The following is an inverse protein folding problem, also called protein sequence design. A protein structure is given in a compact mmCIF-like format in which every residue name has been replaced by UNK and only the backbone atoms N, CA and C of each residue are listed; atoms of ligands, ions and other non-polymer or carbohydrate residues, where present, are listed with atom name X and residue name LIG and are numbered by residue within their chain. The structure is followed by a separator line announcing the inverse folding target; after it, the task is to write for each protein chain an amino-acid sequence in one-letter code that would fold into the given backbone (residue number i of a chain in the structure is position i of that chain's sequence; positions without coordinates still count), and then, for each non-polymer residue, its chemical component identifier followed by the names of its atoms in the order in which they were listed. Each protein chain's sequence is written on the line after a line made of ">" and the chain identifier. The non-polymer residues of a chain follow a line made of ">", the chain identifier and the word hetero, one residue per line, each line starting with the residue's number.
data_IF_884497478177
#
_entry.id   IF_884497478177
#
_cell.length_a   1.000
_cell.length_b   1.000
_cell.length_c   1.000
_cell.angle_alpha   90.00
_cell.angle_beta   90.00
_cell.angle_gamma   90.00
#
_symmetry.space_group_name_H-M   'P 1'
#
loop_
_entity.id
_entity.type
_entity.pdbx_description
1 polymer ?
#
# COMPACT_ATOMS: atom_id res chain seq x y z
N UNK A 1 5.35 -0.95 25.37
CA UNK A 1 5.59 -2.52 26.52
C UNK A 1 6.53 -3.43 25.95
N UNK A 2 7.27 -3.60 26.86
CA UNK A 2 9.13 -4.55 26.69
C UNK A 2 8.26 -5.33 25.67
N UNK A 3 8.92 -5.79 24.64
CA UNK A 3 8.81 -6.91 23.56
C UNK A 3 9.03 -7.93 24.80
N UNK A 4 8.67 -9.33 24.32
CA UNK A 4 9.01 -11.07 25.43
C UNK A 4 9.57 -11.54 24.47
N UNK A 5 10.85 -11.87 24.13
CA UNK A 5 12.16 -12.77 23.63
C UNK A 5 11.85 -14.04 23.60
N UNK A 6 11.32 -14.41 23.11
CA UNK A 6 11.66 -16.42 23.02
C UNK A 6 12.93 -16.52 23.53
N UNK A 7 13.22 -17.78 24.47
CA UNK A 7 14.37 -18.22 25.43
C UNK A 7 15.32 -18.87 24.36
N UNK A 8 14.86 -19.40 23.26
CA UNK A 8 15.48 -19.96 22.48
C UNK A 8 16.03 -19.00 20.78
N UNK A 9 15.60 -17.91 21.65
CA UNK A 9 16.31 -16.77 20.41
C UNK A 9 17.32 -16.86 20.29
N UNK A 10 18.11 -16.96 18.61
CA UNK A 10 19.79 -16.83 18.29
C UNK A 10 20.02 -15.42 17.87
N UNK A 11 20.24 -14.44 18.77
CA UNK A 11 20.97 -12.99 18.74
C UNK A 11 22.58 -13.19 18.39
N UNK A 12 22.32 -12.34 16.89
CA UNK A 12 23.88 -11.28 16.66
C UNK A 12 24.05 -10.53 17.96
N UNK A 13 25.00 -11.16 18.15
CA UNK A 13 26.12 -10.23 19.01
C UNK A 13 26.80 -8.97 18.40
N UNK A 14 26.10 -7.57 18.17
CA UNK A 14 26.74 -6.56 17.89
C UNK A 14 27.01 -5.51 19.60
N UNK A 15 28.73 -5.08 19.45
CA UNK A 15 29.07 -4.44 20.23
C UNK A 15 29.39 -2.92 20.11
N UNK A 16 29.31 -2.06 20.57
CA UNK A 16 29.28 -0.86 20.68
C UNK A 16 30.26 0.20 21.42
N UNK A 17 31.53 0.75 21.28
CA UNK A 17 32.08 1.77 21.98
C UNK A 17 31.66 2.84 21.50
N UNK A 18 32.00 3.90 23.19
CA UNK A 18 32.06 5.24 23.24
C UNK A 18 32.90 5.99 21.97
N UNK A 19 32.55 6.26 21.04
CA UNK A 19 33.44 7.17 20.22
C UNK A 19 34.71 7.97 20.51
N UNK A 20 34.01 9.29 21.30
CA UNK A 20 34.58 10.38 22.16
C UNK A 20 34.61 10.07 23.49
N UNK A 21 36.03 9.30 23.97
CA UNK A 21 36.18 8.82 25.44
C UNK A 21 36.66 10.06 26.09
N UNK A 22 36.63 11.36 25.92
CA UNK A 22 37.25 12.38 26.27
C UNK A 22 36.02 13.25 27.65
N UNK A 23 36.11 12.90 28.55
CA UNK A 23 35.15 13.75 29.28
C UNK A 23 34.93 15.23 28.86
N UNK A 24 33.42 15.35 28.72
CA UNK A 24 33.27 16.73 27.86
C UNK A 24 33.62 17.92 28.82
N UNK A 25 34.03 17.47 30.48
CA UNK A 25 33.39 18.79 31.40
C UNK A 25 35.58 18.78 31.73
N UNK A 26 36.31 17.74 32.12
CA UNK A 26 37.41 17.74 32.56
C UNK A 26 38.36 17.71 31.39
N UNK A 27 38.41 16.97 30.08
CA UNK A 27 39.01 16.73 29.08
C UNK A 27 39.68 15.12 29.53
N UNK A 28 39.45 14.39 30.99
CA UNK A 28 40.20 13.14 30.86
C UNK A 28 39.47 12.34 30.12
N UNK A 29 40.28 11.05 30.23
CA UNK A 29 40.01 9.74 28.83
C UNK A 29 39.04 9.08 30.28
N UNK A 30 37.54 8.75 29.81
CA UNK A 30 36.56 8.31 30.14
C UNK A 30 37.36 6.36 30.16
N UNK A 31 36.71 5.44 31.24
CA UNK A 31 36.82 4.49 31.21
C UNK A 31 35.62 3.64 31.64
N UNK A 32 35.53 2.38 30.61
CA UNK A 32 34.48 1.72 30.46
C UNK A 32 34.23 1.33 32.03
N UNK A 33 32.20 1.75 32.62
CA UNK A 33 32.26 1.16 33.88
C UNK A 33 31.40 0.10 34.22
N UNK A 34 30.82 -0.24 32.99
CA UNK A 34 29.46 -1.22 33.02
C UNK A 34 29.00 -1.46 31.68
N UNK A 35 28.46 -2.31 31.28
CA UNK A 35 27.27 -2.54 29.97
C UNK A 35 26.18 -2.86 29.97
N UNK A 36 25.20 -1.68 28.63
CA UNK A 36 23.84 -1.74 28.79
C UNK A 36 23.78 -3.26 27.38
N UNK A 37 22.53 -4.07 27.52
CA UNK A 37 22.33 -4.68 26.79
C UNK A 37 20.95 -4.69 25.91
N UNK A 38 20.58 -4.38 24.95
CA UNK A 38 19.41 -4.09 24.23
C UNK A 38 19.22 -5.13 23.19
N UNK A 39 17.94 -5.43 23.16
CA UNK A 39 17.43 -6.15 21.85
C UNK A 39 16.59 -5.71 21.01
N UNK A 40 16.58 -6.29 19.80
CA UNK A 40 15.53 -5.10 18.49
C UNK A 40 15.79 -6.43 17.32
N UNK A 41 14.89 -6.59 16.43
CA UNK A 41 14.85 -7.17 15.25
C UNK A 41 15.34 -6.49 14.20
N UNK A 42 15.95 -6.74 13.41
CA UNK A 42 16.36 -6.21 12.41
C UNK A 42 16.31 -7.19 10.65
N UNK A 43 16.10 -7.11 9.94
CA UNK A 43 15.65 -7.53 8.15
C UNK A 43 16.47 -8.95 8.09
N UNK A 44 17.89 -8.80 8.84
CA UNK A 44 18.17 -9.84 8.76
C UNK A 44 18.56 -10.88 9.89
N UNK A 45 17.82 -10.66 10.85
CA UNK A 45 17.51 -11.29 12.56
C UNK A 45 17.23 -10.59 13.90
N UNK A 46 17.45 -11.13 15.01
CA UNK A 46 17.46 -10.48 15.92
C UNK A 46 18.44 -10.11 16.15
N UNK A 47 18.60 -9.05 16.61
CA UNK A 47 20.44 -8.66 17.73
C UNK A 47 20.32 -8.78 19.05
N UNK A 48 20.81 -8.87 19.76
CA UNK A 48 21.55 -8.70 20.94
C UNK A 48 22.75 -7.53 20.92
N UNK A 49 22.46 -6.37 21.19
CA UNK A 49 23.49 -4.70 21.06
C UNK A 49 23.93 -4.77 22.67
N UNK A 50 25.22 -4.80 22.85
CA UNK A 50 25.92 -4.61 23.91
C UNK A 50 26.74 -3.33 23.92
N UNK A 51 26.01 -1.91 24.51
CA UNK A 51 26.54 -0.69 24.52
C UNK A 51 27.49 -0.75 25.91
N UNK A 52 28.98 -0.06 25.74
CA UNK A 52 29.96 -0.35 26.80
C UNK A 52 29.67 1.05 27.15
N UNK A 53 29.41 1.51 28.68
CA UNK A 53 28.95 2.72 28.97
C UNK A 53 30.40 3.10 29.76
N UNK A 54 31.15 4.31 29.58
CA UNK A 54 32.16 4.95 29.91
C UNK A 54 31.90 6.03 30.84
N UNK A 55 32.99 5.87 31.59
CA UNK A 55 32.58 7.25 32.69
C UNK A 55 33.99 8.14 33.14
N UNK A 56 33.57 9.26 33.79
CA UNK A 56 35.04 9.85 33.78
C UNK A 56 35.45 9.45 35.08
N UNK A 57 37.29 8.77 35.24
CA UNK A 57 37.63 8.54 36.26
C UNK A 57 38.08 9.30 37.51
N UNK A 58 37.45 10.84 37.29
CA UNK A 58 37.82 11.28 38.70
C UNK A 58 36.39 11.85 39.49
N UNK A 59 36.67 11.62 40.08
CA UNK A 59 35.50 11.60 41.38
C UNK A 59 34.78 13.04 41.94
N UNK A 60 35.82 13.96 41.79
CA UNK A 60 35.88 15.31 41.67
C UNK A 60 34.85 15.99 40.67
N UNK A 61 35.33 15.46 39.65
CA UNK A 61 34.62 15.86 38.38
C UNK A 61 32.49 15.85 38.42
N UNK A 62 32.17 16.85 37.96
CA UNK A 62 30.64 16.88 37.73
C UNK A 62 30.26 15.53 37.28
N UNK A 63 31.46 15.47 35.60
CA UNK A 63 31.01 14.23 34.61
C UNK A 63 31.07 13.11 35.36
N UNK A 64 31.23 12.81 36.81
CA UNK A 64 31.44 11.78 37.12
C UNK A 64 30.37 11.28 38.22
N UNK A 65 29.04 11.81 37.88
CA UNK A 65 27.64 11.44 37.64
C UNK A 65 26.88 10.73 36.96
N UNK A 66 27.36 11.12 35.46
CA UNK A 66 26.97 10.39 34.16
C UNK A 66 27.14 9.43 33.93
N UNK A 67 27.14 8.21 33.37
CA UNK A 67 27.60 6.88 32.12
C UNK A 67 27.65 8.01 30.70
N UNK A 68 28.35 7.88 30.28
CA UNK A 68 27.83 8.00 28.34
C UNK A 68 27.95 6.83 27.64
N UNK A 69 26.99 6.84 26.86
CA UNK A 69 26.26 5.73 26.23
C UNK A 69 27.35 5.83 24.74
N UNK A 70 27.46 4.86 23.86
CA UNK A 70 28.02 4.94 22.81
C UNK A 70 27.09 5.83 21.92
N UNK A 71 27.53 6.29 21.17
CA UNK A 71 26.66 7.39 20.12
C UNK A 71 26.25 6.83 18.89
N UNK A 72 26.34 6.11 18.60
CA UNK A 72 26.16 5.26 17.31
C UNK A 72 24.38 4.19 17.31
N UNK A 73 24.19 3.79 19.00
CA UNK A 73 23.27 2.99 18.72
C UNK A 73 22.25 3.99 18.69
N UNK A 74 21.73 5.35 18.62
CA UNK A 74 20.68 5.82 18.17
C UNK A 74 20.53 5.68 16.42
N UNK A 75 21.82 5.27 15.83
CA UNK A 75 21.65 4.92 14.18
C UNK A 75 21.44 3.33 13.89
N UNK A 76 21.33 2.78 15.01
CA UNK A 76 20.84 1.18 14.77
C UNK A 76 19.21 1.10 15.01
N UNK A 77 18.41 2.00 16.33
CA UNK A 77 17.60 1.35 16.77
C UNK A 77 17.09 3.05 17.85
N UNK A 78 15.59 2.92 17.48
CA UNK A 78 14.99 4.33 18.36
C UNK A 78 15.13 3.80 19.74
N UNK A 79 15.40 4.96 20.77
CA UNK A 79 14.49 4.21 22.01
C UNK A 79 13.45 3.82 22.49
N UNK A 80 13.06 2.72 22.87
CA UNK A 80 12.35 2.11 23.69
C UNK A 80 11.60 1.39 22.37
N UNK A 81 11.96 0.79 21.04
CA UNK A 81 11.69 0.16 20.23
C UNK A 81 12.43 -1.00 20.46
N UNK A 82 11.52 -1.98 19.82
CA UNK A 82 12.11 -3.34 19.66
C UNK A 82 12.34 -3.78 18.42
N UNK A 83 12.49 -2.86 17.48
CA UNK A 83 13.07 -2.82 15.88
C UNK A 83 14.29 -1.69 15.60
N UNK A 84 15.10 -2.27 14.74
CA UNK A 84 16.16 -1.55 14.33
C UNK A 84 15.15 -0.47 13.21
N UNK A 85 15.91 0.75 12.92
CA UNK A 85 15.61 1.50 11.68
C UNK A 85 15.39 0.48 9.85
N UNK A 86 15.59 -0.33 9.73
CA UNK A 86 15.68 -1.40 8.74
C UNK A 86 13.93 -1.52 8.77
N UNK A 87 13.52 -2.15 10.01
CA UNK A 87 12.62 -2.79 9.72
C UNK A 87 11.10 -1.38 9.97
N UNK A 88 11.78 -0.55 10.53
CA UNK A 88 10.94 0.63 10.69
C UNK A 88 10.87 1.00 9.05
N UNK A 89 11.87 1.22 8.43
CA UNK A 89 11.74 1.93 7.31
C UNK A 89 10.43 1.18 6.33
N UNK A 90 10.66 -0.16 5.96
CA UNK A 90 10.37 -1.25 5.80
C UNK A 90 8.78 -1.20 5.62
N UNK A 91 8.54 -0.72 7.11
CA UNK A 91 7.19 -1.51 7.70
C UNK A 91 6.09 0.28 7.02
N UNK A 92 7.05 1.23 7.21
CA UNK A 92 6.49 2.25 6.59
C UNK A 92 6.57 2.80 4.99
N UNK A 93 7.28 1.99 4.26
CA UNK A 93 7.36 2.01 2.88
C UNK A 93 6.38 1.55 2.75
N UNK A 94 5.82 0.40 2.93
CA UNK A 94 4.83 -0.76 2.78
C UNK A 94 3.27 0.05 2.66
N UNK A 95 3.47 0.66 3.75
CA UNK A 95 1.80 1.25 4.86
C UNK A 95 1.87 2.14 3.79
N UNK A 96 2.88 3.13 3.46
CA UNK A 96 2.66 4.64 3.19
C UNK A 96 2.81 4.64 1.54
N UNK A 97 3.48 3.77 0.51
CA UNK A 97 3.81 3.89 -0.69
C UNK A 97 2.82 3.29 -1.36
N UNK A 98 2.72 1.33 -0.68
CA UNK A 98 1.53 0.26 -1.15
C UNK A 98 0.90 -0.14 -0.89
N UNK A 99 0.02 1.33 0.01
CA UNK A 99 -1.09 1.26 0.62
C UNK A 99 -1.61 -0.36 1.56
N UNK A 100 -0.62 -0.98 2.23
CA UNK A 100 -0.35 -2.12 2.45
C UNK A 100 -1.25 -2.30 3.53
N UNK A 101 -2.15 -3.10 3.85
CA UNK A 101 -2.95 -3.60 5.25
C UNK A 101 -1.95 -3.88 6.50
N UNK A 102 -2.04 -3.28 7.25
CA UNK A 102 -1.35 -3.57 8.72
C UNK A 102 -1.36 -5.54 8.69
N UNK A 103 -2.31 -6.04 8.39
CA UNK A 103 -2.25 -7.41 8.60
C UNK A 103 -1.66 -8.15 7.14
N UNK A 104 -1.56 -7.47 6.33
CA UNK A 104 -0.30 -7.74 5.27
C UNK A 104 0.70 -7.70 5.63
N UNK A 105 1.01 -6.32 6.29
CA UNK A 105 2.52 -6.48 6.55
C UNK A 105 3.25 -7.11 7.80
N UNK A 106 1.89 -7.75 8.78
CA UNK A 106 2.13 -8.43 9.81
C UNK A 106 2.42 -10.38 9.08
N UNK A 107 1.92 -10.50 8.53
CA UNK A 107 1.89 -11.99 7.69
C UNK A 107 3.23 -11.48 7.15
N UNK A 108 3.37 -10.64 5.96
CA UNK A 108 5.12 -10.49 5.56
C UNK A 108 6.19 -10.60 6.45
N UNK A 109 5.88 -9.91 7.53
CA UNK A 109 7.16 -9.25 8.78
C UNK A 109 7.11 -11.13 9.12
N UNK A 110 6.10 -12.00 9.41
CA UNK A 110 6.03 -13.05 10.22
C UNK A 110 6.58 -14.19 9.59
N UNK A 111 6.16 -14.39 7.86
CA UNK A 111 6.65 -15.14 7.18
C UNK A 111 8.19 -15.47 6.53
N UNK A 112 8.21 -14.00 6.02
CA UNK A 112 9.91 -13.66 5.48
C UNK A 112 10.69 -13.45 6.20
N UNK A 113 10.79 -12.40 7.27
CA UNK A 113 11.65 -12.35 8.54
C UNK A 113 11.69 -13.04 9.89
N UNK A 114 10.53 -13.89 9.83
CA UNK A 114 10.39 -14.07 11.45
C UNK A 114 10.03 -13.33 12.34
N UNK A 115 9.76 -11.99 12.06
CA UNK A 115 9.10 -11.55 13.36
C UNK A 115 7.96 -11.00 13.27
N UNK A 116 8.07 -11.23 15.26
CA UNK A 116 6.66 -11.75 15.68
C UNK A 116 6.05 -10.33 16.17
N UNK A 117 5.27 -9.24 15.60
CA UNK A 117 4.80 -7.77 15.63
C UNK A 117 3.08 -8.04 16.30
N UNK A 118 2.60 -7.47 17.39
CA UNK A 118 1.00 -7.26 16.91
C UNK A 118 0.84 -5.92 16.24
N UNK A 119 -0.67 -6.17 15.51
CA UNK A 119 -1.10 -5.00 15.02
C UNK A 119 -1.20 -3.78 15.70
N UNK A 120 -1.02 -3.88 17.03
CA UNK A 120 -1.18 -2.21 17.74
C UNK A 120 0.56 -1.51 17.76
N UNK A 121 1.36 -2.63 17.76
CA UNK A 121 2.77 -2.46 17.56
C UNK A 121 3.27 -2.04 15.95
N UNK A 122 2.96 -2.41 15.31
CA UNK A 122 3.00 -2.31 14.02
C UNK A 122 1.90 -0.59 13.95
N UNK A 123 1.06 -0.34 14.19
CA UNK A 123 0.17 0.75 14.21
C UNK A 123 1.05 1.79 14.66
N UNK A 124 1.72 1.57 15.77
CA UNK A 124 2.29 2.40 16.73
C UNK A 124 3.97 2.54 16.23
N UNK A 125 4.43 2.00 15.27
CA UNK A 125 5.58 2.11 14.59
C UNK A 125 4.97 3.07 13.16
N UNK A 126 4.13 2.99 12.55
CA UNK A 126 3.38 3.39 11.32
C UNK A 126 3.31 4.99 11.92
N UNK A 127 2.61 5.30 12.93
CA UNK A 127 2.72 6.61 13.43
C UNK A 127 3.80 7.30 13.55
N UNK A 128 5.08 6.37 14.39
CA UNK A 128 5.90 6.89 14.56
C UNK A 128 7.13 7.34 13.18
N UNK A 129 6.65 6.61 11.98
CA UNK A 129 7.48 6.51 10.76
C UNK A 129 7.00 7.92 10.37
N UNK A 130 5.53 8.29 10.07
CA UNK A 130 5.07 9.38 9.47
C UNK A 130 4.75 10.17 10.68
N UNK A 131 5.57 10.45 11.99
CA UNK A 131 6.15 11.80 12.68
C UNK A 131 7.27 12.28 12.02
N UNK A 132 7.96 11.20 11.47
CA UNK A 132 9.52 11.34 11.07
C UNK A 132 9.30 11.87 9.32
N UNK A 133 8.88 11.30 8.65
CA UNK A 133 8.60 11.32 7.64
C UNK A 133 7.62 13.19 7.31
N UNK A 134 6.56 13.88 8.29
CA UNK A 134 5.94 14.71 8.56
C UNK A 134 7.06 16.08 9.06
N UNK A 135 7.98 15.44 9.70
CA UNK A 135 9.09 16.36 10.14
C UNK A 135 10.30 16.75 9.19
N UNK A 136 10.57 15.39 8.04
CA UNK A 136 11.52 15.51 6.74
C UNK A 136 10.75 16.39 5.69
N UNK A 137 9.06 16.63 5.77
CA UNK A 137 8.95 16.92 4.64
C UNK A 137 8.56 18.32 4.92
N UNK A 138 8.96 19.03 6.69
CA UNK A 138 8.79 20.23 6.93
C UNK A 138 9.97 21.34 6.96
N UNK A 139 10.70 20.03 6.93
CA UNK A 139 12.56 20.33 7.04
C UNK A 139 12.42 21.65 5.69
N UNK A 140 12.59 22.97 6.26
CA UNK A 140 13.28 24.17 5.25
C UNK A 140 14.18 24.28 4.94
N UNK A 141 15.47 23.47 5.26
CA UNK A 141 16.69 23.47 5.18
C UNK A 141 16.92 22.23 3.84
N UNK A 142 16.04 21.09 4.21
CA UNK A 142 15.84 20.25 3.13
C UNK A 142 15.55 20.68 2.03
N UNK A 143 14.28 21.73 2.25
CA UNK A 143 13.48 22.18 0.98
C UNK A 143 14.34 23.48 0.27
N UNK A 144 15.08 23.95 0.77
CA UNK A 144 16.34 25.01 0.16
C UNK A 144 17.35 24.20 -0.71
N UNK A 145 17.87 23.47 -0.46
CA UNK A 145 18.75 22.34 -1.17
C UNK A 145 18.35 21.52 -2.29
N UNK A 146 16.86 21.28 -2.07
CA UNK A 146 16.38 20.69 -3.38
C UNK A 146 15.78 21.69 -4.56
N UNK A 147 15.45 22.49 -3.76
CA UNK A 147 15.22 23.86 -4.76
C UNK A 147 16.49 24.75 -5.00
N UNK A 148 17.52 24.79 -4.63
CA UNK A 148 18.32 25.14 -5.06
C UNK A 148 18.93 25.73 -6.67
N UNK A 149 18.67 24.23 -7.39
CA UNK A 149 18.98 24.17 -8.91
C UNK A 149 18.07 24.47 -9.58
N UNK A 150 16.54 24.89 -9.29
CA UNK A 150 15.68 24.95 -9.38
C UNK A 150 15.29 26.45 -10.15
N UNK A 151 15.32 26.87 -11.44
CA UNK A 151 15.06 28.30 -11.88
C UNK A 151 13.70 28.67 -11.97
N UNK A 152 12.61 27.91 -11.74
CA UNK A 152 11.16 28.66 -11.80
C UNK A 152 10.84 27.23 -11.43
N UNK A 153 9.11 27.80 -10.69
CA UNK A 153 8.41 27.15 -10.11
C UNK A 153 6.75 27.01 -10.50
N UNK A 154 6.83 25.69 -11.05
CA UNK A 154 5.29 25.40 -11.30
C UNK A 154 4.30 24.67 -10.37
N UNK A 155 3.32 25.74 -9.64
CA UNK A 155 2.64 25.34 -8.68
C UNK A 155 0.76 24.62 -9.11
N UNK A 156 0.36 23.80 -8.49
CA UNK A 156 -0.52 22.92 -8.87
C UNK A 156 -1.09 23.09 -7.22
N UNK A 157 -2.79 23.47 -7.61
CA UNK A 157 -3.93 23.18 -6.29
C UNK A 157 -5.07 22.31 -6.72
N UNK A 158 -5.01 21.19 -5.88
CA UNK A 158 -6.31 20.39 -6.52
C UNK A 158 -6.80 19.84 -4.81
N UNK A 159 -8.63 19.95 -5.18
CA UNK A 159 -9.27 19.20 -4.08
C UNK A 159 -9.28 18.15 -3.76
N UNK A 160 -9.07 17.18 -3.47
CA UNK A 160 -9.20 15.68 -2.90
C UNK A 160 -10.42 15.37 -1.99
N UNK A 161 -11.53 14.81 -2.66
CA UNK A 161 -12.56 14.28 -1.46
C UNK A 161 -12.53 13.28 -0.69
N UNK A 162 -12.24 12.97 0.45
CA UNK A 162 -12.26 12.15 0.94
C UNK A 162 -13.52 10.90 1.02
N UNK A 163 -13.33 9.70 1.78
CA UNK A 163 -14.73 8.70 2.34
C UNK A 163 -15.74 9.71 2.92
N UNK A 164 -17.14 9.75 2.33
CA UNK A 164 -17.83 10.11 3.13
C UNK A 164 -18.07 10.72 4.43
N UNK A 165 -18.05 11.72 4.49
CA UNK A 165 -18.19 12.68 5.77
C UNK A 165 -17.30 13.84 6.12
N UNK A 166 -15.90 13.50 5.64
CA UNK A 166 -15.09 14.03 5.61
C UNK A 166 -14.33 15.27 5.34
N UNK A 167 -13.58 15.83 5.59
CA UNK A 167 -13.34 17.61 5.15
C UNK A 167 -12.61 17.37 4.03
N UNK A 168 -12.79 17.97 2.71
CA UNK A 168 -12.13 18.10 1.35
C UNK A 168 -10.58 19.04 1.77
N UNK A 169 -9.31 17.18 1.27
CA UNK A 169 -8.14 17.72 1.32
C UNK A 169 -7.48 18.79 0.19
N UNK A 170 -6.94 19.56 0.37
CA UNK A 170 -6.41 20.84 -0.48
C UNK A 170 -5.24 20.31 -0.61
N UNK A 171 -4.50 20.22 -1.77
CA UNK A 171 -3.56 20.11 -1.90
C UNK A 171 -2.45 20.92 -3.03
N UNK A 172 -1.20 20.99 -2.56
CA UNK A 172 -0.26 22.42 -3.59
C UNK A 172 0.73 21.15 -3.66
N UNK A 173 1.39 21.35 -4.68
CA UNK A 173 2.17 20.70 -5.09
C UNK A 173 3.00 21.39 -6.13
N UNK A 174 4.19 20.98 -6.39
CA UNK A 174 5.08 21.52 -7.19
C UNK A 174 5.42 20.51 -8.24
N UNK A 175 5.40 20.92 -9.70
CA UNK A 175 5.01 20.07 -10.88
C UNK A 175 6.38 19.49 -11.11
N UNK A 176 7.59 20.68 -11.38
CA UNK A 176 8.93 19.77 -11.44
C UNK A 176 9.44 19.27 -11.01
N UNK A 177 9.80 19.09 -9.72
CA UNK A 177 9.80 18.55 -8.68
C UNK A 177 9.31 16.95 -8.19
N UNK A 178 7.98 17.01 -8.67
CA UNK A 178 7.04 15.82 -8.25
C UNK A 178 6.90 16.25 -6.47
N UNK A 179 6.91 17.20 -6.26
CA UNK A 179 6.66 17.28 -4.72
C UNK A 179 5.16 17.77 -4.16
N UNK A 180 4.86 17.19 -3.34
CA UNK A 180 3.69 17.67 -2.36
C UNK A 180 4.29 18.72 -1.00
N UNK A 181 3.99 20.11 -1.63
CA UNK A 181 4.54 20.84 -0.27
C UNK A 181 3.58 20.60 0.76
N UNK A 182 2.27 21.26 0.61
CA UNK A 182 1.61 20.74 1.50
C UNK A 182 0.29 20.46 0.98
N UNK A 183 -0.50 19.14 2.31
CA UNK A 183 -1.77 19.46 1.91
C UNK A 183 -2.75 19.99 3.32
N UNK A 184 -3.87 20.52 3.22
CA UNK A 184 -4.56 21.09 4.25
C UNK A 184 -6.01 20.60 3.83
N UNK A 185 -6.65 19.85 5.30
CA UNK A 185 -8.41 19.89 5.04
C UNK A 185 -8.50 21.34 5.47
N UNK A 186 -9.79 21.44 4.31
CA UNK A 186 -10.55 22.80 4.90
C UNK A 186 -12.00 22.45 5.18
N UNK A 187 -12.16 22.57 5.81
CA UNK A 187 -14.09 22.88 6.23
C UNK A 187 -15.07 23.21 5.32
N UNK A 188 -14.17 24.41 4.32
CA UNK A 188 -15.37 24.63 3.21
C UNK A 188 -14.13 25.32 2.22
N UNK A 189 -14.64 25.06 1.08
CA UNK A 189 -14.25 25.06 -0.27
C UNK A 189 -13.96 26.77 -0.60
N UNK A 190 -14.30 27.67 0.05
CA UNK A 190 -14.57 28.78 0.28
C UNK A 190 -12.83 29.90 0.07
N UNK A 191 -13.24 30.66 -0.69
CA UNK A 191 -12.36 32.02 -1.77
C UNK A 191 -11.68 32.37 -0.31
N UNK A 192 -11.82 32.49 0.98
CA UNK A 192 -11.06 32.87 1.74
C UNK A 192 -10.19 32.08 2.30
N UNK A 193 -10.52 30.33 2.66
CA UNK A 193 -9.87 29.75 3.00
C UNK A 193 -8.65 28.60 2.11
N UNK A 194 -9.28 28.96 0.28
CA UNK A 194 -8.80 28.49 -0.58
C UNK A 194 -7.18 29.72 -1.01
N UNK A 195 -7.80 30.91 -0.28
CA UNK A 195 -7.18 31.70 -0.49
C UNK A 195 -5.33 31.88 0.55
N UNK A 196 -5.77 31.65 2.02
CA UNK A 196 -4.30 30.63 2.87
C UNK A 196 -4.21 29.64 2.29
N UNK A 197 -3.79 29.18 1.65
CA UNK A 197 -2.73 28.32 0.89
C UNK A 197 -1.93 28.66 -0.17
N UNK A 198 -2.50 29.52 -0.79
CA UNK A 198 -1.95 30.29 -1.99
C UNK A 198 -1.11 31.20 -1.37
N UNK A 199 -1.29 31.87 0.08
CA UNK A 199 -0.62 32.62 0.63
C UNK A 199 0.27 32.21 0.93
N UNK A 200 0.23 30.66 1.89
CA UNK A 200 1.43 30.06 2.16
C UNK A 200 2.37 29.18 0.98
N UNK A 201 1.54 29.28 -0.22
CA UNK A 201 2.54 28.47 -1.25
C UNK A 201 3.65 29.83 -1.54
N UNK A 202 2.49 31.09 -1.57
CA UNK A 202 3.64 32.14 -1.91
C UNK A 202 4.80 32.39 -0.57
N UNK A 203 4.59 32.44 0.41
CA UNK A 203 5.63 32.28 1.38
C UNK A 203 6.32 31.10 1.34
N UNK A 204 6.41 30.09 0.98
CA UNK A 204 7.57 28.61 0.67
C UNK A 204 8.01 29.20 -0.48
N UNK A 205 7.59 30.20 -1.92
CA UNK A 205 8.19 30.63 -2.66
C UNK A 205 9.18 31.83 -2.58
N UNK A 206 8.43 32.84 -1.72
CA UNK A 206 9.84 33.39 -0.97
C UNK A 206 10.91 33.22 -0.32
N UNK A 207 10.48 31.74 0.42
CA UNK A 207 11.66 31.54 1.51
C UNK A 207 12.53 30.61 0.07
N UNK A 208 12.08 30.40 -0.59
CA UNK A 208 13.23 29.19 -1.59
C UNK A 208 13.54 30.49 -2.48
N UNK A 209 13.45 32.15 -2.51
CA UNK A 209 14.16 33.05 -3.61
C UNK A 209 13.80 32.47 -5.32
N UNK A 210 13.00 31.98 -5.23
CA UNK A 210 12.31 31.17 -6.53
C UNK A 210 10.99 32.17 -7.01
N UNK A 211 11.36 32.32 -8.68
CA UNK A 211 9.74 32.49 -9.31
C UNK A 211 8.88 31.71 -9.32
N UNK A 212 7.32 32.09 -9.46
CA UNK A 212 6.86 31.10 -9.95
C UNK A 212 5.89 31.33 -11.21
N UNK A 213 6.38 30.62 -12.25
CA UNK A 213 6.34 30.31 -13.70
C UNK A 213 5.13 30.45 -13.71
N UNK A 214 4.28 29.68 -13.52
CA UNK A 214 2.84 29.18 -13.69
C UNK A 214 1.94 28.71 -12.36
N UNK A 215 0.37 28.53 -12.40
CA UNK A 215 -0.21 28.05 -11.58
C UNK A 215 -1.01 26.96 -12.32
N UNK A 216 -1.15 26.14 -12.33
CA UNK A 216 -2.19 24.91 -12.48
C UNK A 216 -3.46 24.86 -11.74
N UNK A 217 -4.83 24.99 -12.07
CA UNK A 217 -5.97 23.90 -11.20
C UNK A 217 -6.81 23.80 -11.60
N UNK A 218 -7.83 23.41 -11.26
CA UNK A 218 -9.20 23.00 -11.63
C UNK A 218 -10.16 24.38 -11.89
N UNK A 219 -10.93 24.51 -12.95
CA UNK A 219 -11.93 25.64 -12.89
C UNK A 219 -12.58 26.40 -12.05
N UNK A 220 -12.50 26.12 -10.49
CA UNK A 220 -13.07 27.01 -9.21
C UNK A 220 -12.66 27.98 -9.45
N UNK A 221 -13.84 28.88 -9.16
CA UNK A 221 -13.79 30.61 -9.00
C UNK A 221 -13.16 30.31 -7.73
N UNK A 222 -12.64 30.17 -6.54
CA UNK A 222 -12.12 30.29 -5.21
C UNK A 222 -10.47 30.33 -5.82
N UNK A 223 -9.89 29.15 -6.32
CA UNK A 223 -8.80 29.21 -6.98
C UNK A 223 -7.93 30.39 -8.21
N UNK A 224 -9.60 30.44 -8.84
CA UNK A 224 -9.15 31.88 -9.91
C UNK A 224 -8.58 33.27 -9.38
N UNK A 225 -9.33 33.10 -8.22
CA UNK A 225 -9.67 34.64 -7.73
C UNK A 225 -8.25 34.58 -6.68
N UNK A 226 -8.44 33.71 -5.77
CA UNK A 226 -7.18 33.85 -5.21
C UNK A 226 -5.62 33.72 -6.05
N UNK A 227 -5.41 32.76 -6.92
CA UNK A 227 -4.05 32.93 -7.63
C UNK A 227 -3.94 34.07 -8.07
N UNK A 228 -5.08 34.95 -8.84
CA UNK A 228 -5.20 36.17 -9.44
C UNK A 228 -4.72 37.38 -8.74
N UNK A 229 -4.68 36.97 -6.78
CA UNK A 229 -4.99 38.19 -6.01
C UNK A 229 -3.51 38.05 -5.67
N UNK A 230 -3.41 36.32 -5.16
CA UNK A 230 -1.61 36.68 -4.48
C UNK A 230 -0.42 36.20 -5.11
N UNK A 231 -0.65 36.18 -6.84
CA UNK A 231 0.29 35.70 -7.54
C UNK A 231 -0.09 37.09 -9.01
N UNK A 232 -0.09 38.27 -9.11
CA UNK A 232 -0.29 38.99 -9.97
C UNK A 232 0.61 39.06 -11.36
N UNK A 233 0.03 38.77 -12.15
CA UNK A 233 1.11 38.62 -13.29
C UNK A 233 1.79 37.14 -14.17
N UNK A 234 1.32 36.29 -13.00
CA UNK A 234 1.96 35.18 -13.27
C UNK A 234 0.74 34.33 -13.82
N UNK A 235 0.74 33.51 -15.30
CA UNK A 235 -0.11 32.34 -15.74
C UNK A 235 -0.94 31.66 -15.07
N UNK A 236 -2.03 31.63 -15.40
CA UNK A 236 -3.13 30.33 -14.55
C UNK A 236 -3.51 29.54 -16.13
N UNK A 237 -3.23 28.12 -15.93
CA UNK A 237 -3.83 27.22 -16.68
C UNK A 237 -4.82 26.21 -16.12
N UNK A 238 -5.68 26.00 -16.54
CA UNK A 238 -6.64 24.48 -16.42
C UNK A 238 -6.05 23.40 -16.69
N UNK A 239 -6.93 22.46 -15.57
CA UNK A 239 -6.09 21.31 -15.57
C UNK A 239 -6.87 20.59 -16.96
N UNK A 240 -5.95 19.64 -18.01
CA UNK A 240 -6.34 19.30 -18.88
C UNK A 240 -7.72 18.11 -18.29
N UNK A 241 -6.86 17.37 -17.58
CA UNK A 241 -7.81 15.81 -16.86
C UNK A 241 -9.07 16.91 -16.65
N UNK A 242 -9.21 17.68 -15.72
CA UNK A 242 -10.27 18.41 -15.25
C UNK A 242 -11.10 18.60 -16.39
N UNK A 243 -10.74 19.85 -17.62
CA UNK A 243 -11.41 19.64 -18.32
C UNK A 243 -11.80 18.81 -19.48
N UNK A 244 -11.14 17.82 -19.59
CA UNK A 244 -11.83 16.91 -20.74
C UNK A 244 -12.95 16.23 -19.34
N UNK A 245 -13.00 15.78 -18.16
CA UNK A 245 -13.92 15.03 -17.78
C UNK A 245 -15.07 15.93 -17.49
N UNK A 246 -15.35 17.62 -17.36
CA UNK A 246 -16.13 18.21 -17.60
C UNK A 246 -16.81 18.22 -18.81
N UNK A 247 -15.88 18.35 -19.82
CA UNK A 247 -16.40 17.99 -21.28
C UNK A 247 -17.23 16.95 -21.82
N UNK A 248 -16.52 15.71 -21.52
CA UNK A 248 -17.12 14.30 -20.84
C UNK A 248 -18.18 13.81 -20.59
N UNK A 249 -18.96 14.84 -19.42
CA UNK A 249 -19.94 14.49 -18.45
C UNK A 249 -20.83 13.94 -19.47
N UNK A 250 -21.37 14.39 -20.06
CA UNK A 250 -23.02 13.97 -20.73
C UNK A 250 -23.11 12.88 -21.26
N UNK A 251 -21.18 12.51 -22.14
CA UNK A 251 -21.30 10.97 -22.34
C UNK A 251 -21.05 10.17 -21.47
N UNK A 252 -19.99 10.42 -20.34
CA UNK A 252 -20.33 9.73 -18.81
C UNK A 252 -21.22 9.21 -18.26
N UNK A 253 -21.70 10.58 -18.28
CA UNK A 253 -23.64 9.69 -18.11
C UNK A 253 -24.60 8.74 -18.79
N UNK A 254 -24.16 8.86 -19.88
CA UNK A 254 -25.02 8.15 -21.26
C UNK A 254 -24.62 6.49 -20.64
N UNK A 255 -22.88 6.41 -21.01
CA UNK A 255 -22.14 5.53 -20.31
C UNK A 255 -22.74 4.54 -19.48
N UNK A 256 -22.61 5.60 -18.20
CA UNK A 256 -23.19 5.16 -16.63
C UNK A 256 -24.75 4.22 -17.33
N UNK A 257 -25.47 5.20 -17.67
CA UNK A 257 -26.83 4.45 -17.95
C UNK A 257 -26.85 3.25 -18.94
N UNK A 258 -25.72 3.17 -19.66
CA UNK A 258 -25.61 1.97 -20.91
C UNK A 258 -24.76 0.57 -19.55
N UNK A 259 -24.07 1.27 -19.45
CA UNK A 259 -23.68 -0.08 -17.96
C UNK A 259 -24.17 -0.33 -16.88
N UNK A 260 -25.52 0.35 -15.96
CA UNK A 260 -26.46 -0.47 -15.62
C UNK A 260 -27.56 -1.25 -16.52
N UNK A 261 -27.69 -0.72 -17.57
CA UNK A 261 -28.60 -1.36 -18.46
C UNK A 261 -27.79 -2.87 -19.09
N UNK A 262 -26.30 -3.34 -19.14
CA UNK A 262 -25.49 -4.39 -19.42
C UNK A 262 -25.96 -5.31 -17.81
N UNK A 263 -25.32 -4.11 -17.19
CA UNK A 263 -25.29 -5.56 -15.64
C UNK A 263 -26.97 -5.67 -15.30
N UNK A 264 -27.58 -5.47 -15.73
CA UNK A 264 -29.41 -5.80 -15.84
C UNK A 264 -29.29 -6.86 -16.18
N UNK A 265 -29.04 -7.03 -17.40
CA UNK A 265 -29.01 -8.22 -18.85
C UNK A 265 -27.86 -9.23 -18.21
N UNK A 266 -27.07 -9.17 -18.11
CA UNK A 266 -25.95 -10.12 -16.99
C UNK A 266 -26.50 -10.56 -15.40
N UNK A 267 -27.66 -10.38 -15.05
CA UNK A 267 -27.93 -10.35 -13.43
C UNK A 267 -28.45 -12.33 -14.08
N UNK A 268 -28.41 -12.66 -13.10
CA UNK A 268 -28.30 -14.11 -12.86
C UNK A 268 -27.56 -15.24 -12.57
N UNK A 269 -26.17 -14.69 -12.50
CA UNK A 269 -24.74 -15.49 -12.62
C UNK A 269 -24.89 -16.21 -11.25
N UNK A 270 -25.70 -15.94 -9.84
CA UNK A 270 -25.84 -16.53 -8.64
C UNK A 270 -26.17 -17.98 -8.82
N UNK A 271 -27.30 -17.82 -9.61
CA UNK A 271 -28.40 -19.30 -10.21
C UNK A 271 -27.35 -20.06 -10.69
N UNK A 272 -26.58 -20.01 -11.94
CA UNK A 272 -26.00 -20.60 -12.88
C UNK A 272 -24.94 -21.11 -11.57
N UNK A 273 -24.47 -20.40 -10.96
CA UNK A 273 -23.42 -20.61 -9.49
C UNK A 273 -23.73 -22.01 -8.74
N UNK A 274 -24.69 -21.78 -8.40
CA UNK A 274 -25.66 -22.34 -7.30
C UNK A 274 -26.38 -23.69 -7.90
N UNK A 275 -26.47 -23.39 -9.23
CA UNK A 275 -26.95 -24.83 -9.90
C UNK A 275 -26.08 -25.94 -10.23
N UNK A 276 -24.50 -25.40 -10.44
CA UNK A 276 -23.97 -25.79 -10.63
C UNK A 276 -23.06 -26.91 -9.01
N UNK A 277 -23.20 -25.52 -8.30
CA UNK A 277 -22.55 -26.44 -6.86
C UNK A 277 -23.50 -27.23 -6.45
N UNK A 278 -24.90 -27.13 -6.81
CA UNK A 278 -25.75 -28.05 -6.45
C UNK A 278 -25.53 -29.43 -7.04
N UNK A 279 -25.11 -29.86 -8.20
CA UNK A 279 -25.24 -30.68 -9.07
C UNK A 279 -24.10 -31.10 -8.42
N UNK A 280 -22.82 -30.87 -8.25
CA UNK A 280 -21.61 -31.01 -7.78
C UNK A 280 -21.78 -32.20 -6.39
N UNK A 281 -22.73 -31.50 -5.44
CA UNK A 281 -23.29 -31.61 -4.40
C UNK A 281 -24.04 -33.01 -4.88
N UNK A 282 -24.96 -33.07 -5.40
CA UNK A 282 -25.25 -34.40 -5.92
C UNK A 282 -24.48 -35.28 -6.03
N UNK A 283 -24.01 -35.04 -7.08
CA UNK A 283 -22.78 -36.07 -7.73
C UNK A 283 -22.10 -36.95 -6.87
N UNK A 284 -21.27 -35.80 -5.71
CA UNK A 284 -20.35 -36.21 -4.37
C UNK A 284 -21.22 -37.17 -4.02
N UNK A 285 -22.54 -37.08 -3.47
CA UNK A 285 -23.48 -37.44 -2.18
C UNK A 285 -23.36 -38.98 -2.90
N UNK A 286 -24.05 -38.71 -4.47
CA UNK A 286 -24.28 -40.14 -5.15
C UNK A 286 -23.04 -41.57 -4.93
N UNK A 287 -21.90 -40.49 -5.64
CA UNK A 287 -20.66 -41.47 -5.08
C UNK A 287 -20.02 -41.98 -3.98
N UNK A 288 -20.55 -40.75 -2.77
CA UNK A 288 -20.37 -41.34 -1.63
C UNK A 288 -21.67 -42.23 -1.11
N UNK A 289 -22.58 -42.45 -1.09
CA UNK A 289 -23.70 -43.70 -0.81
C UNK A 289 -23.63 -44.73 -2.18
N UNK A 290 -22.61 -44.57 -2.99
CA UNK A 290 -22.61 -45.96 -4.28
C UNK A 290 -21.10 -46.65 -3.08
N UNK A 291 -20.61 -45.68 -2.63
CA UNK A 291 -19.43 -46.31 -1.78
C UNK A 291 -20.08 -46.98 -0.14
N UNK A 292 -20.78 -46.39 -0.03
CA UNK A 292 -21.17 -46.87 1.62
C UNK A 292 -21.75 -48.31 1.18
N UNK A 293 -22.73 -48.68 0.25
CA UNK A 293 -23.21 -49.74 -0.11
C UNK A 293 -22.32 -50.87 -0.25
N UNK A 294 -21.35 -50.74 -0.44
CA UNK A 294 -20.49 -51.60 -1.25
C UNK A 294 -19.90 -52.08 -0.19
N UNK A 295 -20.08 -51.95 0.91
CA UNK A 295 -19.39 -52.23 2.51
C UNK A 295 -19.99 -53.23 3.64
N UNK A 296 -21.44 -53.20 3.51
CA UNK A 296 -22.54 -53.99 3.76
C UNK A 296 -22.42 -55.59 3.73
N UNK A 297 -21.80 -56.29 4.33
CA UNK A 297 -22.09 -57.49 4.10
C UNK A 297 -21.42 -57.93 6.05
N UNK A 298 -21.88 -57.61 7.01
CA UNK A 298 -21.95 -58.70 8.46
C UNK A 298 -20.76 -58.75 9.28
N UNK A 299 -20.97 -59.34 10.41
CA UNK A 299 -21.65 -58.58 11.51
C UNK A 299 -20.85 -58.39 13.14
N UNK A 300 -21.19 -57.49 13.90
CA UNK A 300 -21.46 -57.87 15.68
C UNK A 300 -20.59 -56.40 15.95
N UNK A 301 -20.18 -55.60 17.39
CA UNK A 301 -21.28 -55.90 17.84
C UNK A 301 -20.62 -54.42 18.75
N UNK A 302 -21.61 -54.04 19.85
CA UNK A 302 -21.67 -52.92 21.12
C UNK A 302 -20.85 -51.97 21.47
N UNK A 303 -21.44 -51.16 21.95
CA UNK A 303 -21.66 -49.83 22.89
C UNK A 303 -20.81 -48.83 23.10
N UNK A 304 -21.11 -47.47 23.48
CA UNK A 304 -21.65 -47.03 24.01
C UNK A 304 -20.71 -45.12 23.49
N UNK A 305 -21.42 -44.11 23.13
CA UNK A 305 -21.51 -42.92 24.19
C UNK A 305 -20.19 -41.83 23.56
N UNK A 306 -20.35 -40.43 23.12
CA UNK A 306 -20.75 -39.23 23.55
C UNK A 306 -20.82 -38.74 23.08
N UNK A 307 -21.77 -37.64 22.61
CA UNK A 307 -22.03 -36.36 21.49
C UNK A 307 -20.87 -35.66 21.61
N UNK A 308 -20.50 -35.24 20.66
CA UNK A 308 -19.36 -33.66 20.33
C UNK A 308 -19.95 -33.22 19.18
N UNK A 309 -20.50 -32.36 19.24
CA UNK A 309 -20.90 -31.67 17.92
C UNK A 309 -19.50 -30.94 17.15
N UNK A 310 -18.51 -31.33 16.20
CA UNK A 310 -17.84 -30.76 15.51
C UNK A 310 -18.53 -30.09 14.47
N UNK A 311 -18.57 -28.85 13.96
CA UNK A 311 -19.20 -28.38 12.99
C UNK A 311 -18.27 -28.78 11.89
N UNK A 312 -19.17 -29.54 11.12
CA UNK A 312 -18.17 -30.37 9.86
C UNK A 312 -17.83 -29.39 8.86
N UNK A 313 -16.50 -29.21 8.96
CA UNK A 313 -15.76 -29.26 7.85
C UNK A 313 -16.23 -30.05 6.23
N UNK A 314 -16.98 -29.99 5.32
CA UNK A 314 -17.42 -30.19 4.48
C UNK A 314 -16.33 -29.89 3.55
N UNK A 315 -15.38 -30.91 3.40
CA UNK A 315 -14.19 -30.99 1.96
C UNK A 315 -15.15 -30.02 0.99
N UNK A 316 -14.01 -29.08 -0.13
CA UNK A 316 -14.95 -28.43 -0.99
C UNK A 316 -15.29 -29.95 -1.94
N UNK A 317 -17.08 -29.63 -2.13
CA UNK A 317 -17.64 -30.13 -2.95
C UNK A 317 -16.64 -30.74 -4.20
N UNK A 318 -16.26 -31.72 -4.73
CA UNK A 318 -15.50 -31.70 -6.03
C UNK A 318 -16.06 -31.44 -7.42
N UNK A 319 -16.01 -30.38 -7.44
CA UNK A 319 -16.67 -29.89 -8.93
C UNK A 319 -15.56 -30.35 -10.07
N UNK A 320 -17.28 -31.08 -10.94
CA UNK A 320 -16.40 -31.75 -12.26
C UNK A 320 -15.67 -30.61 -13.21
N UNK A 321 -14.55 -30.78 -13.91
CA UNK A 321 -13.86 -30.51 -14.79
C UNK A 321 -14.83 -29.01 -15.58
N UNK A 322 -16.23 -29.12 -16.19
CA UNK A 322 -16.61 -28.64 -16.88
C UNK A 322 -17.43 -27.50 -15.97
N UNK A 323 -17.91 -27.64 -14.87
CA UNK A 323 -18.35 -27.04 -13.81
C UNK A 323 -17.16 -25.57 -12.98
N UNK A 324 -16.19 -26.41 -13.02
CA UNK A 324 -14.96 -25.38 -12.78
C UNK A 324 -15.04 -24.68 -13.46
N UNK A 325 -14.74 -24.98 -14.86
CA UNK A 325 -14.88 -23.90 -15.60
C UNK A 325 -16.14 -22.58 -16.54
N UNK A 326 -17.09 -23.17 -15.51
CA UNK A 326 -18.20 -22.45 -15.77
C UNK A 326 -18.34 -21.36 -14.15
N UNK A 327 -18.01 -22.31 -13.57
CA UNK A 327 -17.33 -20.78 -12.00
C UNK A 327 -16.19 -20.23 -12.56
N UNK A 328 -15.09 -20.55 -13.54
CA UNK A 328 -14.73 -19.77 -13.77
C UNK A 328 -14.76 -18.38 -14.48
N UNK A 329 -15.45 -18.41 -15.73
CA UNK A 329 -16.44 -17.32 -16.71
C UNK A 329 -17.29 -16.39 -15.49
N UNK A 330 -18.38 -17.76 -14.33
CA UNK A 330 -19.15 -16.80 -13.35
C UNK A 330 -18.04 -15.53 -12.66
N UNK A 331 -17.10 -16.04 -12.63
CA UNK A 331 -16.08 -15.56 -11.73
C UNK A 331 -15.25 -13.97 -12.30
N UNK A 332 -15.10 -14.23 -13.70
CA UNK A 332 -14.24 -13.45 -14.40
C UNK A 332 -15.41 -12.29 -14.96
N UNK A 333 -16.97 -12.63 -15.24
CA UNK A 333 -17.93 -11.75 -15.72
C UNK A 333 -18.29 -11.11 -14.19
N UNK A 334 -18.23 -11.64 -13.05
CA UNK A 334 -18.05 -11.20 -11.21
C UNK A 334 -17.06 -9.68 -11.70
N UNK A 335 -16.17 -10.43 -11.46
CA UNK A 335 -15.00 -9.04 -11.59
C UNK A 335 -15.12 -8.16 -12.97
N UNK A 336 -15.30 -8.31 -14.29
CA UNK A 336 -15.83 -7.15 -14.84
C UNK A 336 -16.99 -5.89 -14.50
N UNK A 337 -18.22 -7.11 -13.98
CA UNK A 337 -19.45 -6.52 -13.73
C UNK A 337 -19.15 -4.95 -12.38
N UNK A 338 -17.86 -5.69 -11.82
CA UNK A 338 -17.67 -4.63 -10.32
C UNK A 338 -16.12 -3.61 -10.73
N UNK A 339 -15.96 -4.13 -11.86
CA UNK A 339 -14.62 -2.61 -12.54
C UNK A 339 -15.63 -1.65 -12.28
N UNK A 340 -15.24 -0.63 -12.26
CA UNK A 340 -15.67 0.69 -12.18
C UNK A 340 -14.56 1.83 -12.68
N UNK A 341 -13.43 1.06 -13.07
CA UNK A 341 -12.20 1.61 -13.53
C UNK A 341 -12.72 2.51 -14.67
N UNK A 342 -12.17 3.91 -15.03
CA UNK A 342 -12.23 4.40 -16.41
C UNK A 342 -11.73 5.72 -16.13
N UNK A 343 -11.71 6.39 -17.37
CA UNK A 343 -11.96 8.00 -17.88
C UNK A 343 -12.88 8.62 -18.74
N UNK A 344 -12.57 9.59 -19.25
CA UNK A 344 -13.58 10.67 -20.48
C UNK A 344 -13.18 9.49 -21.76
N UNK A 345 -12.03 9.26 -21.70
CA UNK A 345 -11.24 8.07 -23.25
C UNK A 345 -11.82 7.27 -23.08
N UNK A 346 -12.26 6.28 -22.11
CA UNK A 346 -11.90 5.14 -21.63
C UNK A 346 -12.95 4.70 -21.05
N UNK A 347 -14.57 5.02 -20.97
CA UNK A 347 -15.40 5.21 -19.92
C UNK A 347 -15.72 3.71 -19.21
N UNK A 348 -16.23 3.52 -18.50
CA UNK A 348 -16.36 2.02 -17.38
C UNK A 348 -17.49 1.67 -18.39
N UNK A 349 -18.35 1.51 -19.12
CA UNK A 349 -19.45 1.20 -19.63
C UNK A 349 -18.43 0.86 -20.81
N UNK A 350 -18.32 1.13 -21.62
CA UNK A 350 -17.29 0.90 -23.10
C UNK A 350 -16.73 -0.48 -22.28
N UNK A 351 -15.54 0.12 -21.23
CA UNK A 351 -14.44 -0.88 -20.68
C UNK A 351 -15.63 -2.43 -20.40
N UNK A 352 -16.42 -2.27 -19.79
CA UNK A 352 -17.62 -3.57 -19.53
C UNK A 352 -18.16 -3.87 -20.99
N UNK A 353 -18.34 -3.49 -22.11
CA UNK A 353 -19.33 -4.12 -23.92
C UNK A 353 -17.61 -4.60 -24.18
N UNK A 354 -16.24 -4.29 -24.03
CA UNK A 354 -15.53 -4.85 -24.94
C UNK A 354 -15.43 -6.06 -23.94
N UNK A 355 -14.85 -6.18 -22.66
CA UNK A 355 -14.44 -6.95 -21.84
C UNK A 355 -15.28 -8.55 -21.77
N UNK A 356 -16.97 -7.90 -21.77
CA UNK A 356 -18.14 -8.96 -22.23
C UNK A 356 -17.69 -9.54 -23.55
N UNK A 357 -17.73 -8.61 -24.53
CA UNK A 357 -17.49 -8.82 -25.96
C UNK A 357 -16.53 -10.05 -26.10
N UNK A 358 -15.14 -10.09 -24.91
CA UNK A 358 -14.12 -10.47 -25.25
C UNK A 358 -14.22 -12.76 -24.76
N UNK A 359 -15.21 -12.21 -23.59
CA UNK A 359 -15.89 -13.48 -22.74
C UNK A 359 -17.35 -13.96 -23.10
N UNK A 360 -17.53 -13.23 -24.75
CA UNK A 360 -18.42 -13.87 -25.45
C UNK A 360 -17.91 -15.03 -26.73
N UNK A 361 -16.61 -13.91 -27.04
CA UNK A 361 -16.29 -14.20 -27.96
C UNK A 361 -15.04 -15.91 -27.76
N UNK A 362 -14.63 -15.60 -26.29
CA UNK A 362 -14.11 -16.91 -25.91
C UNK A 362 -15.55 -18.22 -25.75
N UNK A 363 -15.92 -17.86 -25.34
CA UNK A 363 -16.98 -18.98 -24.90
C UNK A 363 -17.79 -19.88 -26.48
N UNK A 364 -18.27 -18.69 -27.29
CA UNK A 364 -17.94 -18.77 -28.78
C UNK A 364 -17.28 -19.86 -29.44
N UNK A 365 -15.72 -19.37 -28.98
CA UNK A 365 -14.88 -20.61 -30.17
C UNK A 365 -14.71 -21.41 -29.34
N UNK A 366 -15.21 -21.75 -27.82
CA UNK A 366 -15.08 -23.43 -27.56
C UNK A 366 -15.99 -24.01 -28.23
N UNK A 367 -17.38 -23.06 -28.57
CA UNK A 367 -18.82 -24.14 -28.74
C UNK A 367 -18.23 -24.54 -30.20
N UNK A 368 -18.02 -23.42 -30.91
CA UNK A 368 -17.69 -23.69 -32.17
C UNK A 368 -16.67 -24.73 -32.09
N UNK A 369 -15.99 -24.95 -31.64
CA UNK A 369 -14.59 -26.20 -32.19
C UNK A 369 -15.60 -27.25 -31.31
N UNK A 370 -16.27 -27.57 -31.09
CA UNK A 370 -17.75 -28.75 -30.89
C UNK A 370 -18.30 -28.97 -31.73
N UNK A 371 -18.67 -27.72 -32.90
CA UNK A 371 -19.51 -27.90 -33.60
C UNK A 371 -19.01 -28.76 -35.23
N UNK A 372 -17.37 -28.31 -35.68
CA UNK A 372 -16.63 -28.66 -36.27
C UNK A 372 -15.68 -30.12 -35.79
N UNK A 373 -15.79 -30.63 -36.49
CA UNK A 373 -14.84 -32.21 -36.55
C UNK A 373 -13.29 -31.32 -36.61
N UNK A 374 -12.50 -31.82 -35.93
CA UNK A 374 -10.64 -31.54 -35.78
C UNK A 374 -10.71 -30.49 -37.17
N UNK A 375 -10.22 -29.41 -37.39
CA UNK A 375 -9.42 -28.66 -37.56
C UNK A 375 -8.26 -28.46 -37.04
N UNK A 376 -7.22 -29.29 -37.85
CA UNK A 376 -5.58 -29.42 -37.24
C UNK A 376 -5.10 -28.40 -37.27
N UNK A 377 -4.38 -28.08 -36.05
CA UNK A 377 -3.64 -26.89 -35.74
C UNK A 377 -3.30 -25.71 -36.63
N UNK A 378 -3.42 -24.56 -36.09
CA UNK A 378 -2.10 -23.50 -36.52
C UNK A 378 -1.71 -22.37 -34.21
N UNK A 379 -1.02 -23.64 -34.21
CA UNK A 379 0.36 -23.01 -32.96
C UNK A 379 0.93 -21.71 -33.95
N UNK A 380 0.54 -20.65 -33.75
CA UNK A 380 1.26 -19.61 -34.60
C UNK A 380 0.43 -18.26 -34.61
N UNK A 381 -0.07 -18.32 -33.67
CA UNK A 381 -0.43 -16.55 -32.81
C UNK A 381 -1.25 -16.34 -31.48
N UNK A 382 -0.09 -16.79 -30.72
CA UNK A 382 -0.42 -16.28 -29.31
C UNK A 382 0.50 -15.40 -29.26
N UNK A 383 0.22 -13.89 -29.47
CA UNK A 383 1.11 -12.92 -28.89
C UNK A 383 0.91 -13.15 -27.47
N UNK A 384 2.44 -13.24 -27.37
CA UNK A 384 3.28 -13.28 -25.55
C UNK A 384 3.02 -11.68 -25.11
N UNK A 385 1.85 -11.79 -24.46
CA UNK A 385 1.34 -10.51 -23.84
C UNK A 385 1.60 -10.22 -22.41
N UNK A 386 2.56 -11.35 -21.50
CA UNK A 386 3.43 -10.83 -20.58
C UNK A 386 5.25 -11.27 -20.70
N UNK A 387 5.65 -10.56 -21.20
CA UNK A 387 7.12 -10.39 -21.08
C UNK A 387 7.54 -9.27 -21.64
N UNK A 388 7.16 -8.14 -20.83
CA UNK A 388 8.12 -6.53 -21.35
C UNK A 388 9.28 -6.97 -20.45
N UNK A 389 10.69 -6.87 -20.95
CA UNK A 389 11.75 -7.32 -20.22
C UNK A 389 12.52 -6.31 -19.28
N UNK A 390 12.95 -6.70 -18.19
CA UNK A 390 13.57 -5.71 -17.45
C UNK A 390 14.71 -5.34 -17.78
N UNK A 391 15.12 -4.31 -18.36
CA UNK A 391 16.59 -3.81 -18.64
C UNK A 391 16.84 -3.49 -17.36
N UNK A 392 18.21 -3.94 -17.87
CA UNK A 392 19.20 -3.71 -16.70
C UNK A 392 19.84 -2.60 -17.24
N UNK A 393 19.92 -1.29 -16.39
CA UNK A 393 21.06 -0.16 -16.40
C UNK A 393 22.06 -0.51 -16.78
N UNK A 394 23.02 0.08 -18.03
CA UNK A 394 24.48 -0.22 -17.80
C UNK A 394 24.90 1.09 -17.13
N UNK A 395 26.44 1.12 -16.32
CA UNK A 395 27.28 2.11 -15.68
C UNK A 395 27.34 2.81 -16.96
N UNK A 396 27.31 4.55 -17.02
CA UNK A 396 28.08 5.51 -17.66
C UNK A 396 29.76 5.37 -17.17
N UNK A 397 30.80 4.72 -17.68
CA UNK A 397 31.91 5.62 -17.71
C UNK A 397 32.09 6.52 -18.74
N UNK A 398 32.21 7.87 -18.28
CA UNK A 398 33.06 8.70 -18.65
C UNK A 398 32.72 9.96 -17.79
#
# INVERSE_FOLDING_TARGET
>A
MSYHWPADTDFAFWELDVLDRNCPVCGRMMHICDHRYRRFHTLDGPVQLICRLNHCPDRACPGHAKTKSPELELTLALPLMAIGWDVLCWIGHRRCSHHMPISSIQAELRDDYGIKLSDDAIDQYIHRYQVMLAARQQDAGALHLQYEAVPELILSIDGLQPEKGHETLYVVRELTQKRVWFAEPLLSGAEPEVRRLITKAKEWAESLSTPVALWMSDKQDAFVKGIAAEFPGVPHRYCDNHFLRDVAKPVLEADSHTKVQMRKKVRGLRKIEQAVLQRSKAETKAETETETKAETEAPHATNNSMASTTAANLAPAVVDSAGSVVLNYCAAVRGILNDDQGGPQHPPGLRMAEALGEVQASIQRNLDAKKGGSQRNNLGDCRDASRRAWTKSKSSKR
#
